data_IF_781918780035
#
_entry.id   IF_781918780035
#
_cell.length_a   1.000
_cell.length_b   1.000
_cell.length_c   1.000
_cell.angle_alpha   90.00
_cell.angle_beta   90.00
_cell.angle_gamma   90.00
#
_symmetry.space_group_name_H-M   'P 1'
#
loop_
_entity.id
_entity.type
_entity.pdbx_description
1 polymer ?
#
# COMPACT_ATOMS: atom_id res chain seq x y z
N UNK A 1 24.05 19.16 -14.58
CA UNK A 1 22.39 18.66 -14.44
C UNK A 1 22.63 17.53 -13.56
N UNK A 2 23.23 17.60 -12.14
CA UNK A 2 23.34 15.96 -11.56
C UNK A 2 21.99 15.42 -10.98
N UNK A 3 21.15 14.39 -11.83
CA UNK A 3 20.58 13.91 -10.24
C UNK A 3 20.75 13.37 -9.38
N UNK A 4 20.05 14.10 -8.66
CA UNK A 4 20.37 13.25 -7.06
C UNK A 4 20.31 12.09 -6.69
N UNK A 5 21.16 11.56 -5.88
CA UNK A 5 21.02 10.27 -5.06
C UNK A 5 20.18 9.57 -4.97
N UNK A 6 20.14 8.53 -5.73
CA UNK A 6 18.81 7.23 -5.19
C UNK A 6 18.95 7.34 -3.81
N UNK A 7 17.47 7.91 -3.48
CA UNK A 7 17.13 7.53 -1.61
C UNK A 7 17.49 6.67 -1.67
N UNK A 8 18.01 5.87 -0.73
CA UNK A 8 18.01 4.15 0.40
C UNK A 8 16.55 4.44 0.82
N UNK A 9 15.29 4.01 0.08
CA UNK A 9 13.92 4.79 0.41
C UNK A 9 13.20 3.75 -0.61
N UNK A 10 12.68 2.64 -0.64
CA UNK A 10 12.18 1.88 -2.09
C UNK A 10 10.28 1.98 -1.58
N UNK A 11 10.04 3.29 -0.91
CA UNK A 11 8.60 3.17 -1.09
C UNK A 11 7.78 4.44 -1.58
N UNK A 12 9.16 5.07 -2.15
CA UNK A 12 8.28 5.84 -3.22
C UNK A 12 7.17 5.45 -4.09
N UNK A 13 7.20 4.42 -4.54
CA UNK A 13 5.93 3.65 -5.32
C UNK A 13 5.07 2.60 -4.98
N UNK A 14 4.02 2.65 -5.24
CA UNK A 14 3.04 1.50 -5.52
C UNK A 14 2.62 1.23 -6.25
N UNK A 15 2.58 -0.19 -6.09
CA UNK A 15 1.74 -0.94 -7.08
C UNK A 15 0.15 -1.21 -6.45
N UNK A 16 -0.60 -0.94 -7.00
CA UNK A 16 -2.60 -1.14 -6.88
C UNK A 16 -2.32 -2.17 -7.68
N UNK A 17 -3.03 -3.15 -7.46
CA UNK A 17 -3.71 -4.43 -8.53
C UNK A 17 -4.91 -4.52 -8.05
N UNK A 18 -5.80 -4.62 -9.28
CA UNK A 18 -7.05 -4.50 -9.19
C UNK A 18 -7.57 -6.04 -9.80
N UNK A 19 -8.60 -6.51 -8.97
CA UNK A 19 -8.95 -7.90 -8.82
C UNK A 19 -10.42 -8.19 -9.74
N UNK A 20 -10.94 -6.86 -10.03
CA UNK A 20 -12.82 -6.54 -10.58
C UNK A 20 -12.49 -7.85 -11.86
N UNK A 21 -14.16 -8.36 -11.33
CA UNK A 21 -14.31 -8.97 -12.91
C UNK A 21 -14.75 -8.28 -14.07
N UNK A 22 -13.71 -9.04 -14.98
CA UNK A 22 -13.74 -9.01 -16.18
C UNK A 22 -14.47 -10.49 -16.01
N UNK A 23 -15.42 -10.94 -17.52
CA UNK A 23 -16.04 -12.30 -17.41
C UNK A 23 -14.89 -13.66 -18.02
N UNK A 24 -13.87 -13.73 -17.01
CA UNK A 24 -13.03 -14.57 -17.42
C UNK A 24 -12.98 -15.73 -16.50
N UNK A 25 -13.83 -16.59 -16.90
CA UNK A 25 -13.80 -18.09 -16.58
C UNK A 25 -12.84 -18.55 -16.78
N UNK A 26 -12.03 -18.53 -15.78
CA UNK A 26 -10.71 -19.63 -15.99
C UNK A 26 -10.30 -19.76 -14.65
N UNK A 27 -9.60 -20.51 -14.11
CA UNK A 27 -8.59 -21.35 -12.99
C UNK A 27 -7.86 -20.27 -13.11
N UNK A 28 -7.25 -19.29 -13.93
CA UNK A 28 -6.17 -18.58 -14.39
C UNK A 28 -5.73 -17.51 -13.44
N UNK A 29 -4.49 -17.69 -12.87
CA UNK A 29 -3.48 -16.93 -11.73
C UNK A 29 -4.06 -15.52 -12.09
N UNK A 30 -4.45 -14.63 -11.42
CA UNK A 30 -4.59 -12.76 -12.30
C UNK A 30 -3.00 -12.15 -11.71
N UNK A 31 -2.51 -12.75 -10.77
CA UNK A 31 -1.39 -12.12 -10.65
C UNK A 31 -0.61 -13.06 -9.90
N UNK A 32 0.85 -13.35 -10.18
CA UNK A 32 1.80 -14.51 -9.81
C UNK A 32 3.06 -13.53 -9.59
N UNK A 33 3.02 -13.66 -8.04
CA UNK A 33 4.40 -13.63 -7.18
C UNK A 33 5.85 -14.83 -7.39
N UNK A 34 6.76 -14.37 -7.74
CA UNK A 34 7.96 -14.98 -8.14
C UNK A 34 9.20 -14.50 -7.00
N UNK A 35 9.71 -15.43 -6.56
CA UNK A 35 10.99 -15.10 -6.00
C UNK A 35 12.16 -15.04 -6.86
N UNK A 36 13.13 -13.59 -6.35
CA UNK A 36 13.97 -13.06 -6.95
C UNK A 36 15.39 -14.33 -8.28
N UNK A 37 15.17 -15.70 -7.78
CA UNK A 37 15.24 -16.75 -8.55
C UNK A 37 14.68 -17.29 -9.76
N UNK A 38 13.12 -16.25 -9.55
CA UNK A 38 11.98 -16.85 -10.73
C UNK A 38 11.27 -18.18 -10.58
N UNK A 39 11.42 -18.77 -8.83
CA UNK A 39 10.57 -19.59 -8.48
C UNK A 39 9.25 -19.14 -8.51
N UNK A 40 8.89 -19.85 -8.10
CA UNK A 40 7.06 -19.43 -7.56
C UNK A 40 7.20 -19.77 -6.38
N UNK A 41 6.24 -18.15 -5.93
CA UNK A 41 6.35 -17.84 -4.27
C UNK A 41 4.92 -17.99 -3.82
N UNK A 42 3.50 -17.22 -4.96
CA UNK A 42 2.18 -17.01 -4.82
C UNK A 42 1.75 -16.64 -5.58
N UNK A 43 0.17 -16.83 -5.29
CA UNK A 43 -0.66 -15.48 -6.59
C UNK A 43 -1.64 -15.45 -5.84
N UNK A 44 -2.35 -14.09 -6.73
CA UNK A 44 -3.78 -14.19 -6.44
C UNK A 44 -4.51 -14.29 -7.53
N UNK A 45 -5.50 -14.92 -7.27
CA UNK A 45 -6.73 -16.04 -7.68
C UNK A 45 -7.94 -15.22 -7.99
N UNK A 46 -8.62 -14.76 -8.94
CA UNK A 46 -9.95 -14.46 -8.78
C UNK A 46 -11.07 -15.14 -8.46
N UNK A 47 -12.36 -15.34 -7.32
CA UNK A 47 -13.00 -15.77 -7.74
C UNK A 47 -14.42 -15.52 -8.08
N UNK A 48 -15.36 -15.75 -8.52
CA UNK A 48 -16.33 -15.24 -9.01
C UNK A 48 -16.93 -14.82 -7.94
N UNK A 49 -17.28 -13.98 -7.35
CA UNK A 49 -18.15 -13.37 -6.28
C UNK A 49 -17.34 -13.59 -5.06
N UNK A 50 -16.51 -13.69 -4.68
CA UNK A 50 -16.17 -14.14 -3.62
C UNK A 50 -14.23 -13.19 -3.15
N UNK A 51 -13.70 -13.39 -1.92
CA UNK A 51 -12.38 -12.84 -1.69
C UNK A 51 -11.40 -13.64 -2.56
N UNK A 52 -10.61 -12.89 -2.97
CA UNK A 52 -9.13 -13.33 -3.85
C UNK A 52 -7.94 -14.68 -2.73
N UNK A 53 -8.33 -15.36 -3.36
CA UNK A 53 -7.26 -16.29 -2.33
C UNK A 53 -6.16 -16.38 -2.70
N UNK A 54 -5.54 -16.33 -1.69
CA UNK A 54 -3.90 -16.41 -1.78
C UNK A 54 -2.96 -17.62 -0.36
N UNK A 55 -1.95 -18.06 -0.52
CA UNK A 55 -1.60 -18.57 0.45
C UNK A 55 -1.05 -18.11 1.84
N UNK A 56 0.06 -17.32 1.11
CA UNK A 56 1.23 -16.99 1.50
C UNK A 56 1.32 -15.44 1.76
N UNK A 57 0.41 -14.50 1.38
CA UNK A 57 0.29 -13.23 1.27
C UNK A 57 -0.84 -12.99 2.01
N UNK A 58 -0.70 -12.54 3.94
CA UNK A 58 -1.01 -12.05 4.56
C UNK A 58 -1.69 -10.44 4.05
N UNK A 59 -2.41 -9.63 5.01
CA UNK A 59 -3.20 -8.23 4.38
C UNK A 59 -2.16 -7.61 5.25
N UNK A 60 -1.31 -7.98 6.08
CA UNK A 60 0.02 -7.34 7.35
C UNK A 60 1.10 -7.47 6.02
N UNK A 61 1.03 -8.23 4.82
CA UNK A 61 2.17 -8.59 3.73
C UNK A 61 2.53 -7.05 2.73
N UNK A 62 1.03 -6.55 2.95
CA UNK A 62 0.60 -5.58 2.05
C UNK A 62 0.76 -3.94 2.92
N UNK A 63 0.58 -3.11 1.45
CA UNK A 63 0.32 -1.56 2.22
C UNK A 63 -1.00 -1.49 2.79
N UNK A 64 -1.70 -2.20 2.01
CA UNK A 64 -3.37 -2.47 2.01
C UNK A 64 -4.03 -3.09 1.51
N UNK A 65 -5.11 -3.64 2.07
CA UNK A 65 -6.47 -4.73 1.16
C UNK A 65 -7.76 -4.03 1.54
N UNK A 66 -8.27 -3.64 0.53
CA UNK A 66 -9.77 -3.30 0.59
C UNK A 66 -10.78 -4.62 -0.45
N UNK A 67 -11.48 -5.67 0.99
CA UNK A 67 -12.05 -6.22 0.55
C UNK A 67 -13.31 -6.13 -0.52
N UNK A 68 -13.53 -5.06 -0.34
CA UNK A 68 -15.51 -4.71 -1.16
C UNK A 68 -14.70 -3.92 -2.18
N UNK A 69 -13.74 -3.57 -2.92
CA UNK A 69 -12.74 -3.10 -3.97
C UNK A 69 -12.59 -4.27 -4.50
N UNK A 70 -11.73 -4.79 -3.65
CA UNK A 70 -10.99 -6.06 -4.60
C UNK A 70 -9.71 -5.70 -5.13
N UNK A 71 -8.65 -4.56 -4.37
CA UNK A 71 -7.50 -3.99 -4.47
C UNK A 71 -7.01 -4.81 -3.51
N UNK A 72 -5.42 -5.12 -3.85
CA UNK A 72 -4.28 -4.80 -2.90
C UNK A 72 -3.64 -3.85 -3.57
N UNK A 73 -2.71 -3.14 -2.58
CA UNK A 73 -1.91 -2.35 -3.22
C UNK A 73 -0.60 -2.93 -2.36
N UNK A 74 0.25 -2.61 -3.09
CA UNK A 74 2.07 -3.05 -2.09
C UNK A 74 3.12 -1.89 -2.95
N UNK A 75 4.01 -1.91 -1.76
CA UNK A 75 5.22 -0.90 -2.00
C UNK A 75 5.95 -1.63 -3.06
N UNK A 76 6.45 -0.83 -3.85
CA UNK A 76 6.96 -1.47 -5.47
C UNK A 76 8.60 -0.75 -6.28
N UNK A 77 9.10 -1.46 -6.60
CA UNK A 77 10.07 -0.64 -7.16
C UNK A 77 10.38 -1.15 -8.49
N UNK A 78 10.45 -0.24 -9.80
CA UNK A 78 10.94 -0.68 -10.61
C UNK A 78 12.55 -1.42 -11.17
N UNK A 79 12.92 -2.85 -11.70
CA UNK A 79 14.08 -3.07 -11.81
C UNK A 79 14.41 -2.49 -13.12
N UNK A 80 15.94 -2.28 -13.13
CA UNK A 80 16.34 -2.12 -14.37
C UNK A 80 16.06 -2.32 -16.28
N UNK A 81 15.31 -3.55 -15.63
CA UNK A 81 15.02 -4.63 -16.58
C UNK A 81 13.64 -4.39 -16.81
N UNK A 82 12.57 -3.64 -16.53
CA UNK A 82 11.33 -3.19 -16.81
C UNK A 82 10.57 -3.86 -15.38
N UNK A 83 10.85 -4.99 -14.72
CA UNK A 83 10.32 -5.90 -14.09
C UNK A 83 9.49 -5.21 -12.82
N UNK A 84 8.36 -5.09 -12.30
CA UNK A 84 7.88 -4.52 -11.06
C UNK A 84 8.09 -5.57 -10.26
N UNK A 85 9.10 -5.31 -9.03
CA UNK A 85 9.54 -5.72 -7.82
C UNK A 85 8.60 -5.15 -7.31
N UNK A 86 7.55 -5.68 -5.99
CA UNK A 86 6.62 -5.33 -5.03
C UNK A 86 7.14 -5.93 -3.71
N UNK A 87 7.02 -5.27 -3.01
CA UNK A 87 7.70 -5.39 -1.19
C UNK A 87 6.06 -6.90 -0.96
N UNK A 88 6.24 -7.90 -0.80
CA UNK A 88 5.49 -8.58 0.33
C UNK A 88 6.05 -8.94 1.73
N UNK A 89 5.13 -8.43 2.86
CA UNK A 89 5.98 -8.12 3.90
C UNK A 89 7.54 -7.43 4.12
N UNK A 90 8.55 -8.47 4.24
CA UNK A 90 10.36 -8.04 4.51
C UNK A 90 10.67 -8.30 2.91
N UNK A 91 10.34 -9.04 2.02
CA UNK A 91 10.88 -9.60 1.10
C UNK A 91 10.06 -9.01 -0.59
N UNK A 92 11.38 -8.97 -1.14
CA UNK A 92 10.90 -8.26 -2.69
C UNK A 92 10.66 -9.59 -3.61
N UNK A 93 9.49 -9.48 -4.34
CA UNK A 93 8.83 -10.79 -5.09
C UNK A 93 8.90 -10.19 -6.67
N UNK A 94 9.00 -10.86 -7.93
CA UNK A 94 8.92 -10.29 -9.04
C UNK A 94 7.19 -10.38 -9.39
N UNK A 95 6.87 -9.29 -9.82
CA UNK A 95 5.33 -9.52 -10.50
C UNK A 95 4.98 -9.52 -11.46
N UNK A 96 4.35 -11.06 -11.85
CA UNK A 96 4.47 -11.03 -12.95
C UNK A 96 2.62 -11.17 -13.60
N UNK A 97 2.13 -10.92 -14.95
CA UNK A 97 0.96 -10.81 -14.76
C UNK A 97 0.61 -10.34 -16.24
N UNK A 98 -0.46 -10.63 -16.65
CA UNK A 98 -1.39 -9.85 -17.70
C UNK A 98 -2.01 -9.26 -17.50
N UNK A 99 -3.04 -8.89 -16.08
CA UNK A 99 -4.34 -8.31 -15.50
C UNK A 99 -3.35 -6.57 -15.58
N UNK A 100 -4.76 -5.56 -15.73
CA UNK A 100 -4.05 -4.57 -15.38
C UNK A 100 -3.34 -3.81 -13.82
N UNK A 101 -2.54 -3.35 -13.92
CA UNK A 101 -2.32 -2.56 -12.62
C UNK A 101 -2.21 -1.50 -12.43
N UNK A 102 -1.84 -0.70 -11.76
CA UNK A 102 -1.11 1.20 -11.98
C UNK A 102 0.67 1.10 -10.73
N UNK A 103 0.80 1.66 -11.23
CA UNK A 103 1.85 2.48 -10.86
C UNK A 103 1.98 3.68 -10.43
N UNK A 104 2.12 4.19 -9.31
CA UNK A 104 1.99 5.29 -9.18
C UNK A 104 2.97 6.05 -7.67
N UNK A 105 2.99 7.21 -7.60
CA UNK A 105 3.92 7.72 -6.54
C UNK A 105 3.16 7.40 -5.29
N UNK A 106 3.82 6.67 -3.74
CA UNK A 106 3.06 6.51 -2.76
C UNK A 106 2.44 7.80 -2.08
N UNK A 107 3.21 9.19 -2.41
CA UNK A 107 2.19 10.22 -1.76
C UNK A 107 1.07 10.23 -2.75
N UNK A 108 1.12 10.19 -3.96
CA UNK A 108 -0.33 10.36 -4.88
C UNK A 108 -1.35 9.54 -4.03
N UNK A 109 -1.17 8.23 -4.07
CA UNK A 109 -1.58 7.19 -3.35
C UNK A 109 -2.40 7.24 -1.63
N UNK A 110 -1.54 7.53 -0.97
CA UNK A 110 -1.86 8.84 0.01
C UNK A 110 -3.26 9.74 0.34
N UNK A 111 -2.53 10.75 -0.61
CA UNK A 111 -3.61 11.66 -0.71
C UNK A 111 -4.72 11.41 -1.21
N UNK A 112 -5.02 9.88 -2.02
CA UNK A 112 -6.71 9.82 -2.32
C UNK A 112 -6.97 8.70 -0.95
N UNK A 113 -6.52 8.87 -0.17
CA UNK A 113 -7.16 7.99 0.90
C UNK A 113 -7.88 9.08 2.18
N UNK A 114 -8.37 8.42 3.17
CA UNK A 114 -8.83 8.98 4.59
C UNK A 114 -7.64 8.18 5.34
N UNK A 115 -7.54 8.37 6.51
CA UNK A 115 -7.11 8.07 7.94
C UNK A 115 -7.80 7.86 8.81
N UNK A 116 -7.91 6.59 9.40
CA UNK A 116 -8.86 6.28 10.44
C UNK A 116 -7.71 6.58 11.74
N UNK A 117 -7.71 7.62 12.68
CA UNK A 117 -6.99 7.65 14.05
C UNK A 117 -7.77 7.23 14.85
N UNK A 118 -7.09 6.38 15.77
CA UNK A 118 -8.04 5.42 17.23
C UNK A 118 -7.33 6.41 18.61
N UNK A 119 -8.05 6.27 19.48
CA UNK A 119 -7.84 6.72 20.76
C UNK A 119 -6.34 6.17 21.28
N UNK A 120 -5.62 7.37 21.53
CA UNK A 120 -4.28 6.60 22.44
C UNK A 120 -3.53 7.29 21.22
N UNK A 121 -3.27 7.23 20.04
CA UNK A 121 -2.56 7.67 18.71
C UNK A 121 -2.27 9.00 19.33
N UNK A 122 -0.57 9.24 18.53
CA UNK A 122 0.30 10.27 18.51
C UNK A 122 0.59 10.86 17.26
N UNK A 123 -0.21 12.32 17.42
CA UNK A 123 -0.22 13.35 16.70
C UNK A 123 1.02 14.16 16.52
N UNK A 124 1.81 14.77 15.65
CA UNK A 124 3.12 15.66 15.61
C UNK A 124 2.83 17.08 15.13
N UNK A 125 3.26 18.02 15.97
CA UNK A 125 3.01 19.51 15.67
C UNK A 125 4.69 20.36 15.75
N UNK A 126 5.44 19.85 14.55
CA UNK A 126 6.63 20.12 15.11
C UNK A 126 7.10 19.26 16.16
N UNK A 127 7.53 19.91 17.65
CA UNK A 127 8.16 19.81 18.67
C UNK A 127 6.99 19.07 19.62
N UNK A 128 5.66 19.32 19.28
CA UNK A 128 4.61 19.04 20.30
C UNK A 128 3.97 17.53 19.99
N UNK A 129 3.26 16.99 21.02
CA UNK A 129 2.84 15.78 20.34
C UNK A 129 1.31 15.85 20.82
N UNK A 130 0.33 15.73 20.05
CA UNK A 130 -0.94 15.66 20.48
C UNK A 130 -1.81 14.49 20.78
N UNK A 131 -2.54 13.49 21.50
CA UNK A 131 -3.14 12.28 22.04
C UNK A 131 -4.39 12.52 21.30
N UNK A 132 -4.70 11.63 20.23
CA UNK A 132 -5.96 11.45 20.03
C UNK A 132 -7.09 10.80 21.36
N UNK A 133 -8.10 11.76 21.86
CA UNK A 133 -8.87 11.31 22.51
C UNK A 133 -10.26 10.39 22.09
N UNK A 134 -10.53 10.54 20.74
CA UNK A 134 -11.46 9.63 20.07
C UNK A 134 -11.31 9.19 19.13
N UNK A 135 -12.05 8.35 18.30
CA UNK A 135 -11.81 7.52 16.76
C UNK A 135 -12.49 8.54 16.16
N UNK A 136 -11.67 8.90 15.19
CA UNK A 136 -11.75 10.08 13.96
C UNK A 136 -11.15 9.50 12.27
N UNK A 137 -12.06 9.96 12.07
CA UNK A 137 -11.70 9.52 9.79
C UNK A 137 -11.14 11.02 9.45
N UNK A 138 -10.18 11.21 8.88
CA UNK A 138 -9.92 12.33 8.31
C UNK A 138 -8.99 11.95 7.08
N UNK A 139 -9.22 13.09 6.44
CA UNK A 139 -9.06 13.30 4.84
C UNK A 139 -7.32 13.08 4.96
N UNK A 140 -6.42 12.89 4.45
CA UNK A 140 -5.14 12.56 4.22
C UNK A 140 -4.81 13.70 3.24
N UNK A 141 -4.21 15.05 3.63
CA UNK A 141 -3.49 16.41 3.10
C UNK A 141 -1.84 16.64 3.09
N UNK A 142 -1.06 15.61 3.56
CA UNK A 142 0.11 15.80 3.03
C UNK A 142 0.62 14.51 3.03
N UNK A 143 1.64 13.76 2.86
CA UNK A 143 2.86 12.70 2.98
C UNK A 143 3.76 12.86 2.76
N UNK A 144 4.63 12.50 3.82
CA UNK A 144 6.53 12.69 3.49
C UNK A 144 6.93 11.56 4.28
N UNK A 145 7.49 10.52 4.00
CA UNK A 145 8.39 9.37 4.67
C UNK A 145 7.04 8.23 5.06
N UNK A 146 7.47 8.24 6.40
CA UNK A 146 6.70 7.96 7.12
C UNK A 146 5.54 8.19 7.68
N UNK A 147 5.56 9.43 7.51
CA UNK A 147 4.33 10.13 7.75
C UNK A 147 3.39 11.16 6.83
N UNK A 148 2.02 11.18 7.42
CA UNK A 148 1.15 11.77 6.51
C UNK A 148 0.41 12.88 7.63
N UNK A 149 -0.28 13.93 6.87
CA UNK A 149 -0.64 14.80 7.76
C UNK A 149 -2.26 15.11 7.89
N UNK A 150 -3.00 14.99 8.61
CA UNK A 150 -4.16 15.54 8.56
C UNK A 150 -4.38 16.79 8.93
N UNK A 151 -5.88 17.62 8.72
CA UNK A 151 -6.37 18.48 9.45
C UNK A 151 -7.09 18.35 10.77
N UNK A 152 -6.63 18.87 12.13
CA UNK A 152 -7.60 18.99 13.01
C UNK A 152 -7.97 20.42 13.43
N UNK A 153 -8.70 20.85 13.45
CA UNK A 153 -9.42 22.41 14.59
C UNK A 153 -7.91 23.04 13.49
N UNK A 154 -8.32 23.29 12.69
CA UNK A 154 -7.07 24.31 11.66
C UNK A 154 -5.85 23.95 12.13
N UNK A 155 -5.44 23.05 12.88
CA UNK A 155 -4.06 22.37 12.30
C UNK A 155 -3.45 21.34 11.59
N UNK A 156 -2.51 21.67 10.94
CA UNK A 156 -1.70 20.50 10.17
C UNK A 156 -0.75 19.50 11.13
N UNK A 157 -1.69 18.22 11.28
CA UNK A 157 -0.94 17.64 12.18
C UNK A 157 -0.51 16.35 11.61
N UNK A 158 0.99 15.52 12.19
CA UNK A 158 1.52 14.61 11.59
C UNK A 158 1.19 13.37 12.20
N UNK A 159 0.95 12.13 11.48
CA UNK A 159 0.67 10.99 12.33
C UNK A 159 1.54 9.73 11.55
N UNK A 160 2.26 9.15 12.08
CA UNK A 160 3.04 8.00 11.33
C UNK A 160 2.27 6.57 11.43
N UNK A 161 2.16 6.73 9.95
CA UNK A 161 1.03 5.88 9.03
C UNK A 161 1.89 3.91 8.68
N UNK A 162 3.04 4.30 8.80
CA UNK A 162 4.30 2.92 8.56
C UNK A 162 5.35 3.28 9.80
N UNK A 163 6.06 1.55 10.16
CA UNK A 163 7.39 1.89 10.52
C UNK A 163 7.89 0.79 9.83
N UNK A 164 9.13 0.88 9.64
CA UNK A 164 10.04 -0.15 8.67
C UNK A 164 9.20 -0.56 7.53
N UNK A 165 8.79 -0.36 6.95
CA UNK A 165 7.69 -0.71 5.89
C UNK A 165 6.66 -1.53 6.35
N UNK A 166 6.03 -1.56 7.13
CA UNK A 166 4.73 -2.05 8.17
C UNK A 166 4.15 -1.29 8.26
N UNK A 167 2.64 -1.26 7.73
CA UNK A 167 1.64 -0.05 7.22
C UNK A 167 1.00 -0.74 8.51
N UNK A 168 0.08 0.54 9.26
CA UNK A 168 -0.70 -0.03 10.47
C UNK A 168 -2.25 -0.60 10.27
N UNK A 169 -2.04 -2.09 10.23
CA UNK A 169 -3.32 -2.29 9.75
C UNK A 169 -4.62 -1.77 10.08
N UNK A 170 -5.47 -1.85 9.06
CA UNK A 170 -7.05 -1.30 8.96
C UNK A 170 -6.93 0.10 9.49
N UNK A 171 -5.98 1.17 8.83
CA UNK A 171 -6.10 2.43 8.84
C UNK A 171 -6.55 3.27 7.95
N UNK A 172 -5.90 3.12 6.70
CA UNK A 172 -6.15 3.42 5.27
C UNK A 172 -7.53 2.90 4.54
N UNK A 173 -8.07 3.80 4.26
CA UNK A 173 -9.44 4.10 3.40
C UNK A 173 -9.50 4.56 2.37
N UNK A 174 -10.18 3.50 1.67
CA UNK A 174 -10.64 4.40 0.31
C UNK A 174 -12.07 4.78 0.77
N UNK A 175 -12.68 6.15 0.10
CA UNK A 175 -13.89 6.36 0.43
C UNK A 175 -14.80 6.55 -1.06
#
# INVERSE_FOLDING_TARGET
LSLPLISRGSDNLVAVLFLKNGSYVSSDSVYTFLNLDGTMFDELRSRNGNEPTCLKIDRDNAVSYYPDLMIYVFFCKLSPNRKVLVRVGHDWKILKTNSPFTVLPTKRYLLSLDIQLRVGDILYDKRDKVKVKRCITRHIIDARGDYVAVEIKKRKLWFRWKKNYQVTPDRLLYN
#
